data_IF_166576120489
#
_entry.id   IF_166576120489
#
_cell.length_a   1.000
_cell.length_b   1.000
_cell.length_c   1.000
_cell.angle_alpha   90.00
_cell.angle_beta   90.00
_cell.angle_gamma   90.00
#
_symmetry.space_group_name_H-M   'P 1'
#
loop_
_entity.id
_entity.type
_entity.pdbx_description
1 polymer ?
#
# COMPACT_ATOMS: atom_id res chain seq x y z
N UNK A 1 16.89 15.34 4.92
CA UNK A 1 16.55 16.02 3.77
C UNK A 1 16.85 14.47 2.74
N UNK A 2 15.36 13.69 2.81
CA UNK A 2 15.79 12.59 1.81
C UNK A 2 14.83 13.09 0.95
N UNK A 3 16.25 13.30 -0.18
CA UNK A 3 16.13 12.83 -1.65
C UNK A 3 15.18 11.79 -2.06
N UNK A 4 13.98 12.30 -2.63
CA UNK A 4 13.23 10.83 -3.50
C UNK A 4 13.61 10.98 -4.55
N UNK A 5 14.89 10.01 -4.67
CA UNK A 5 15.32 9.83 -6.26
C UNK A 5 14.30 9.42 -7.21
N UNK A 6 14.46 9.94 -8.32
CA UNK A 6 13.42 9.94 -9.17
C UNK A 6 13.21 8.87 -9.76
N UNK A 7 12.26 7.77 -9.34
CA UNK A 7 11.95 6.42 -10.07
C UNK A 7 10.88 7.15 -11.38
N UNK A 8 11.94 6.92 -12.34
CA UNK A 8 11.91 7.30 -13.99
C UNK A 8 12.55 5.65 -14.67
N UNK A 9 11.76 4.57 -13.29
CA UNK A 9 11.87 3.47 -14.03
C UNK A 9 9.84 3.10 -14.33
N UNK A 10 9.55 3.03 -15.20
CA UNK A 10 8.28 2.89 -15.75
C UNK A 10 8.01 1.64 -15.10
N UNK A 11 7.96 1.70 -13.75
CA UNK A 11 7.25 -0.17 -13.17
C UNK A 11 5.42 -0.19 -13.49
N UNK A 12 5.55 -0.94 -14.35
CA UNK A 12 4.14 -1.16 -15.84
C UNK A 12 3.70 -1.92 -14.69
N UNK A 13 2.47 -0.96 -14.62
CA UNK A 13 0.94 -1.87 -13.75
C UNK A 13 1.05 -3.07 -13.39
N UNK A 14 1.11 -4.36 -14.66
CA UNK A 14 0.95 -5.82 -14.10
C UNK A 14 1.90 -6.01 -12.73
N UNK A 15 3.95 -5.39 -12.78
CA UNK A 15 4.58 -5.88 -11.81
C UNK A 15 4.39 -4.99 -10.82
N UNK A 16 3.82 -3.89 -10.61
CA UNK A 16 2.85 -3.62 -8.80
C UNK A 16 1.61 -4.30 -8.61
N UNK A 17 0.75 -4.76 -9.29
CA UNK A 17 -0.08 -5.41 -9.18
C UNK A 17 0.32 -6.70 -8.90
N UNK A 18 1.20 -7.82 -9.23
CA UNK A 18 1.68 -8.71 -9.14
C UNK A 18 2.19 -8.82 -7.34
N UNK A 19 3.22 -7.97 -7.34
CA UNK A 19 3.72 -7.52 -6.26
C UNK A 19 2.45 -7.59 -4.96
N UNK A 20 1.86 -6.43 -5.25
CA UNK A 20 0.48 -6.52 -3.93
C UNK A 20 -0.12 -7.74 -4.15
N UNK A 21 -0.60 -8.34 -5.11
CA UNK A 21 -1.56 -9.95 -5.36
C UNK A 21 -0.70 -11.08 -4.34
N UNK A 22 0.67 -11.11 -4.65
CA UNK A 22 0.96 -12.24 -3.81
C UNK A 22 1.34 -11.85 -2.14
N UNK A 23 1.28 -11.29 -1.72
CA UNK A 23 1.11 -10.55 -0.22
C UNK A 23 0.02 -9.83 -0.04
N UNK A 24 -1.23 -9.69 -0.75
CA UNK A 24 -2.27 -8.82 0.31
C UNK A 24 -3.26 -9.49 -0.70
N UNK A 25 -3.29 -10.54 -1.27
CA UNK A 25 -4.54 -11.03 -2.21
C UNK A 25 -4.87 -10.50 -3.56
N UNK A 26 -5.67 -10.89 -4.51
CA UNK A 26 -5.74 -10.07 -5.55
C UNK A 26 -7.08 -8.93 -5.34
N UNK A 27 -8.00 -9.13 -4.38
CA UNK A 27 -9.62 -8.91 -3.72
C UNK A 27 -9.06 -6.90 -3.19
N UNK A 28 -7.76 -7.33 -2.45
CA UNK A 28 -7.31 -5.49 -1.65
C UNK A 28 -6.50 -5.55 -2.79
N UNK A 29 -5.59 -6.08 -3.49
CA UNK A 29 -4.63 -5.46 -4.98
C UNK A 29 -5.69 -4.30 -5.70
N UNK A 30 -7.34 -5.18 -6.08
CA UNK A 30 -7.64 -4.53 -6.81
C UNK A 30 -8.51 -3.00 -6.56
N UNK A 31 -9.04 -3.60 -4.93
CA UNK A 31 -8.93 -2.50 -3.79
C UNK A 31 -8.13 -1.31 -3.53
N UNK A 32 -7.17 -1.42 -3.32
CA UNK A 32 -5.96 -0.54 -3.56
C UNK A 32 -5.39 0.22 -5.13
N UNK A 33 -5.89 -0.73 -5.79
CA UNK A 33 -5.73 -0.27 -7.32
C UNK A 33 -6.36 1.30 -7.62
N UNK A 34 -7.59 1.18 -7.01
CA UNK A 34 -9.10 1.76 -7.24
C UNK A 34 -9.89 1.06 -8.25
N UNK A 35 -9.79 -0.49 -8.83
CA UNK A 35 -10.94 -0.75 -9.22
C UNK A 35 -12.07 -1.96 -8.86
N UNK A 36 -13.19 -1.83 -8.94
CA UNK A 36 -13.86 -2.38 -8.13
C UNK A 36 -14.10 -4.00 -7.96
N UNK A 37 -13.57 -4.00 -9.26
CA UNK A 37 -13.26 -5.88 -9.72
C UNK A 37 -12.05 -6.14 -9.54
N UNK A 38 -11.61 -7.72 -9.31
CA UNK A 38 -10.46 -8.30 -9.83
C UNK A 38 -10.21 -7.89 -11.39
N UNK A 39 -11.08 -8.57 -11.71
CA UNK A 39 -11.54 -8.93 -13.14
C UNK A 39 -11.28 -7.09 -14.19
N UNK A 40 -11.57 -6.38 -13.60
CA UNK A 40 -11.05 -5.07 -13.79
C UNK A 40 -9.72 -4.45 -13.75
N UNK A 41 -9.12 -4.75 -12.97
CA UNK A 41 -7.82 -4.97 -12.25
C UNK A 41 -7.16 -5.73 -13.43
N UNK A 42 -7.35 -7.10 -13.78
CA UNK A 42 -6.89 -7.75 -14.58
C UNK A 42 -6.80 -7.14 -16.08
N UNK A 43 -7.95 -7.09 -16.67
CA UNK A 43 -8.05 -6.41 -18.01
C UNK A 43 -7.10 -4.83 -18.28
N UNK A 44 -7.18 -4.31 -16.80
CA UNK A 44 -6.22 -2.87 -16.65
C UNK A 44 -4.49 -3.31 -17.30
N UNK A 45 -4.43 -4.74 -16.23
CA UNK A 45 -3.20 -5.54 -16.31
C UNK A 45 -2.62 -6.11 -17.89
N UNK A 46 -3.34 -6.06 -18.50
CA UNK A 46 -3.94 -6.78 -19.93
C UNK A 46 -3.43 -5.41 -20.74
N UNK A 47 -3.48 -4.31 -20.45
CA UNK A 47 -3.28 -3.13 -21.51
C UNK A 47 -4.42 -2.52 -22.15
N UNK A 48 -5.58 -2.90 -21.44
CA UNK A 48 -7.11 -2.11 -21.27
C UNK A 48 -6.63 -0.95 -20.46
N UNK A 49 -7.33 0.58 -20.90
CA UNK A 49 -7.27 1.50 -20.25
C UNK A 49 -8.28 1.95 -19.00
N UNK A 50 -6.97 1.95 -17.99
CA UNK A 50 -7.53 2.19 -16.80
C UNK A 50 -8.17 3.66 -16.64
N UNK A 51 -9.43 4.33 -15.96
CA UNK A 51 -9.54 5.63 -16.19
C UNK A 51 -8.73 6.86 -15.92
N UNK A 52 -7.69 6.13 -14.66
CA UNK A 52 -6.99 6.92 -13.94
C UNK A 52 -5.62 6.22 -13.94
N UNK A 53 -4.93 6.38 -15.15
CA UNK A 53 -3.53 5.26 -14.74
C UNK A 53 -2.31 5.38 -13.88
N UNK A 54 -2.43 7.20 -13.64
CA UNK A 54 -1.68 7.60 -13.00
C UNK A 54 -1.70 7.40 -11.23
N UNK A 55 -2.84 6.98 -11.01
CA UNK A 55 -3.36 7.22 -9.08
C UNK A 55 -3.47 5.52 -9.06
N UNK A 56 -3.43 5.06 -10.04
CA UNK A 56 -3.58 3.12 -9.97
C UNK A 56 -2.37 2.95 -9.34
N UNK A 57 -1.37 3.50 -10.64
CA UNK A 57 0.27 3.28 -9.97
C UNK A 57 0.79 3.72 -8.72
N UNK A 58 0.30 4.83 -8.76
CA UNK A 58 0.60 5.15 -7.32
C UNK A 58 0.21 5.23 -5.99
N UNK A 59 -1.08 4.28 -5.55
CA UNK A 59 -2.06 3.34 -5.14
C UNK A 59 -0.52 1.97 -5.17
N UNK A 60 -1.09 1.44 -6.07
CA UNK A 60 -0.24 -0.19 -6.03
C UNK A 60 1.59 0.31 -5.31
N UNK A 61 1.86 1.50 -6.18
CA UNK A 61 3.58 1.35 -5.36
C UNK A 61 3.15 1.76 -3.91
N UNK A 62 2.40 2.82 -3.25
CA UNK A 62 2.23 2.73 -1.92
C UNK A 62 2.17 1.00 -1.41
N UNK A 63 1.28 0.06 -1.66
CA UNK A 63 0.77 -1.18 -1.25
C UNK A 63 2.50 -1.66 -1.77
N UNK A 64 3.20 -1.70 -2.47
CA UNK A 64 4.58 -2.23 -2.97
C UNK A 64 5.38 -1.56 -1.44
N UNK A 65 5.39 -0.48 -1.11
CA UNK A 65 6.45 0.16 -0.27
C UNK A 65 6.01 -0.65 1.58
N UNK A 66 4.70 -0.34 1.57
CA UNK A 66 4.11 -0.79 2.71
C UNK A 66 4.25 -2.30 2.64
N UNK A 67 4.73 -3.42 1.67
CA UNK A 67 4.84 -4.89 1.93
C UNK A 67 6.78 -4.85 2.48
N UNK A 68 7.27 -3.99 1.53
CA UNK A 68 8.47 -3.81 2.01
C UNK A 68 8.94 -3.11 3.61
N UNK A 69 8.10 -2.05 3.77
CA UNK A 69 7.95 -2.13 4.99
C UNK A 69 7.57 -2.95 6.37
N UNK A 70 7.02 -3.62 6.29
CA UNK A 70 6.18 -4.64 7.19
C UNK A 70 7.34 -6.07 6.90
N UNK A 71 7.98 -6.75 5.59
CA UNK A 71 8.57 -7.58 5.67
C UNK A 71 10.22 -7.46 5.69
N UNK A 72 10.39 -5.70 6.29
CA UNK A 72 11.76 -5.56 6.81
C UNK A 72 11.52 -6.18 8.62
N UNK A 73 10.90 -5.78 8.70
CA UNK A 73 10.42 -6.06 10.26
C UNK A 73 10.03 -7.55 10.70
N UNK A 74 10.14 -9.01 9.52
CA UNK A 74 8.96 -9.84 9.37
C UNK A 74 7.71 -9.98 10.53
N UNK A 75 6.85 -9.17 10.05
CA UNK A 75 5.48 -8.54 10.35
C UNK A 75 4.23 -8.58 8.86
N UNK A 76 5.01 -9.02 7.78
CA UNK A 76 4.47 -8.93 6.53
C UNK A 76 3.12 -9.67 7.28
N UNK A 77 2.71 -10.68 7.81
CA UNK A 77 1.81 -11.70 8.15
C UNK A 77 0.78 -10.76 8.24
N UNK A 78 1.17 -9.43 9.05
CA UNK A 78 -0.06 -8.72 9.77
C UNK A 78 -0.39 -7.41 8.38
N UNK A 79 0.71 -7.56 7.52
CA UNK A 79 0.07 -6.46 6.73
C UNK A 79 -1.72 -6.21 6.64
N UNK A 80 -1.94 -7.42 6.14
CA UNK A 80 -3.36 -7.80 5.93
C UNK A 80 -4.45 -7.33 6.06
N UNK A 81 -4.05 -7.72 7.64
CA UNK A 81 -5.16 -7.29 8.55
C UNK A 81 -5.27 -5.74 8.62
N UNK A 82 -3.87 -5.33 9.19
CA UNK A 82 -3.81 -3.55 9.66
C UNK A 82 -3.97 -2.57 8.42
N UNK A 83 -4.03 -3.32 6.85
CA UNK A 83 -4.61 -2.55 6.22
C UNK A 83 -6.17 -2.33 6.43
N UNK A 84 -7.21 -2.80 6.99
CA UNK A 84 -8.14 -2.50 7.19
C UNK A 84 -8.86 -2.52 8.81
N UNK A 85 -7.76 -2.23 9.24
CA UNK A 85 -8.34 -1.57 10.76
C UNK A 85 -8.14 -0.43 11.09
N UNK A 86 -8.88 0.18 11.88
CA UNK A 86 -8.78 1.86 11.86
C UNK A 86 -7.99 1.98 12.99
N UNK A 87 -6.62 3.23 12.91
CA UNK A 87 -5.72 3.47 13.28
C UNK A 87 -5.83 4.93 13.57
N UNK A 88 -5.32 5.40 14.55
CA UNK A 88 -5.03 6.71 14.83
C UNK A 88 -4.02 7.40 14.29
N UNK A 89 -4.41 8.67 13.66
CA UNK A 89 -3.19 9.21 13.05
C UNK A 89 -3.03 10.46 13.88
N UNK A 90 -2.61 11.65 13.43
CA UNK A 90 -2.19 13.36 14.12
C UNK A 90 -3.47 13.46 13.41
N UNK A 91 -3.88 13.23 12.05
CA UNK A 91 -5.06 14.40 11.50
C UNK A 91 -6.43 13.42 12.19
N UNK A 92 -6.23 12.12 12.31
CA UNK A 92 -7.57 11.38 13.09
C UNK A 92 -7.35 10.05 12.46
N UNK A 93 -8.53 9.45 12.84
CA UNK A 93 -8.73 7.91 12.45
C UNK A 93 -8.64 7.69 11.35
N UNK A 94 -8.57 6.69 10.81
CA UNK A 94 -7.90 6.48 9.27
C UNK A 94 -8.36 4.58 9.36
N UNK A 95 -8.74 4.38 8.28
CA UNK A 95 -9.06 2.94 7.30
C UNK A 95 -7.60 3.01 6.33
N UNK A 96 -6.03 2.85 6.69
CA UNK A 96 -5.04 2.92 5.68
C UNK A 96 -5.50 2.23 4.12
N UNK A 97 -6.28 0.95 3.70
CA UNK A 97 -6.63 0.61 2.44
C UNK A 97 -7.60 1.56 2.02
N UNK A 98 -8.81 2.45 2.58
CA UNK A 98 -9.17 3.35 2.27
C UNK A 98 -8.94 4.53 1.98
N UNK A 99 -8.04 5.18 2.81
CA UNK A 99 -7.42 5.81 2.43
C UNK A 99 -6.34 6.14 1.14
N UNK A 100 -5.67 4.96 1.07
CA UNK A 100 -5.33 5.08 -0.17
C UNK A 100 -5.87 4.79 -1.32
N UNK A 101 -7.05 4.18 -1.93
CA UNK A 101 -7.94 4.13 -2.34
C UNK A 101 -8.19 5.18 -2.82
N UNK A 102 -9.21 5.98 -2.09
CA UNK A 102 -9.26 7.36 -2.50
C UNK A 102 -8.01 8.52 -2.27
N UNK A 103 -6.99 8.29 -2.06
CA UNK A 103 -5.88 8.74 -2.94
C UNK A 103 -6.07 9.09 -4.58
N UNK A 104 -6.10 11.04 -4.80
CA UNK A 104 -6.32 11.29 -6.23
C UNK A 104 -4.72 11.83 -6.56
N UNK A 105 -5.07 13.25 -6.89
CA UNK A 105 -3.93 13.91 -7.09
C UNK A 105 -3.05 14.12 -5.77
N UNK A 106 -3.97 14.31 -4.33
CA UNK A 106 -3.09 14.74 -3.48
C UNK A 106 -2.55 13.38 -2.64
N UNK A 107 -1.68 13.18 -2.44
CA UNK A 107 -0.76 11.83 -2.07
C UNK A 107 -0.56 11.91 -0.70
N UNK A 108 -1.11 12.76 0.33
CA UNK A 108 -1.19 13.27 1.80
C UNK A 108 -1.68 12.24 2.15
N UNK A 109 -2.61 11.17 1.89
CA UNK A 109 -3.32 10.09 2.84
C UNK A 109 -2.39 8.74 2.71
N UNK A 110 -1.42 9.16 1.56
CA UNK A 110 -0.67 8.32 1.40
C UNK A 110 0.66 8.07 2.16
N UNK A 111 1.28 9.57 2.14
CA UNK A 111 2.37 9.58 2.99
C UNK A 111 1.98 9.20 4.50
N UNK A 112 0.23 9.69 5.27
CA UNK A 112 -0.09 9.61 6.52
C UNK A 112 0.07 7.95 6.55
N UNK A 113 -0.18 7.27 6.26
CA UNK A 113 -0.82 5.64 5.76
C UNK A 113 0.99 5.35 5.81
N UNK A 114 2.16 5.54 5.01
CA UNK A 114 3.41 4.97 5.36
C UNK A 114 3.84 5.40 6.56
N UNK A 115 3.51 6.86 7.02
CA UNK A 115 4.04 7.55 8.11
C UNK A 115 3.77 6.43 9.55
N UNK A 116 2.22 6.15 9.38
CA UNK A 116 1.43 5.21 9.89
C UNK A 116 2.57 3.55 10.68
N UNK A 117 2.77 3.24 9.55
CA UNK A 117 2.86 1.92 9.26
C UNK A 117 4.33 1.77 10.22
N UNK A 118 5.16 2.82 9.45
CA UNK A 118 6.73 2.75 10.49
C UNK A 118 6.63 3.20 12.03
N UNK A 119 5.42 3.78 12.36
CA UNK A 119 5.23 4.16 13.85
C UNK A 119 4.87 2.89 14.14
N UNK A 120 4.01 2.02 13.91
CA UNK A 120 3.49 0.69 14.38
C UNK A 120 4.36 -0.10 14.07
N UNK A 121 5.22 -0.50 13.18
CA UNK A 121 5.95 -1.52 13.31
C UNK A 121 7.25 -1.48 13.81
N UNK A 122 7.38 -0.08 14.29
CA UNK A 122 8.50 0.46 15.41
C UNK A 122 8.18 -0.40 16.60
N UNK A 123 6.78 0.45 17.12
CA UNK A 123 6.52 -0.41 18.39
C UNK A 123 5.98 -1.25 18.26
N UNK A 124 5.93 -2.43 17.81
CA UNK A 124 5.69 -3.56 17.75
C UNK A 124 7.44 -4.48 17.71
N UNK A 125 8.37 -3.83 17.58
CA UNK A 125 9.31 -4.04 17.91
C UNK A 125 9.93 -4.13 19.44
N UNK A 126 9.60 -3.04 20.33
CA UNK A 126 9.65 -2.46 21.68
C UNK A 126 8.95 -3.36 22.89
N UNK A 127 7.76 -3.77 21.54
CA UNK A 127 6.75 -4.89 22.79
C UNK A 127 6.92 -6.52 22.37
N UNK A 128 8.33 -6.78 21.76
CA UNK A 128 8.70 -7.91 21.50
C UNK A 128 9.05 -8.08 22.81
N UNK A 129 8.87 -9.36 23.48
CA UNK A 129 9.72 -9.89 24.75
C UNK A 129 11.16 -10.34 24.19
N UNK A 130 12.17 -10.02 24.69
CA UNK A 130 13.57 -10.54 24.42
C UNK A 130 13.09 -12.17 25.23
N UNK A 131 13.17 -12.69 24.05
CA UNK A 131 13.17 -14.16 24.36
C UNK A 131 14.56 -14.95 24.96
N UNK A 132 14.47 -15.03 26.23
CA UNK A 132 15.53 -15.71 27.21
C UNK A 132 15.61 -16.98 26.76
#
# INVERSE_FOLDING_TARGET
MVLLAPLHSTIELPVLAGRCAAALGDELTAYLAGADTVAELDAWCAGLPAPDPGHTIVRLAAGTELIRIFAAENLLSHLRHWLREMIDTEDGPIVPATAIRTATTDVQPIKTVLHAAHVWVTDQHLHRPLAA
#
